data_IF_455782614817
#
_entry.id   IF_455782614817
#
_cell.length_a   1.000
_cell.length_b   1.000
_cell.length_c   1.000
_cell.angle_alpha   90.00
_cell.angle_beta   90.00
_cell.angle_gamma   90.00
#
_symmetry.space_group_name_H-M   'P 1'
#
loop_
_entity.id
_entity.type
_entity.pdbx_description
1 polymer ?
#
# COMPACT_ATOMS: atom_id res chain seq x y z
N UNK A 1 -31.39 12.06 -41.51
CA UNK A 1 -30.88 10.45 -40.82
C UNK A 1 -29.89 11.04 -39.82
N UNK A 2 -30.51 11.64 -38.29
CA UNK A 2 -29.71 11.80 -37.40
C UNK A 2 -28.61 10.51 -36.91
N UNK A 3 -27.02 10.80 -36.98
CA UNK A 3 -25.76 9.31 -36.40
C UNK A 3 -25.90 9.62 -34.68
N UNK A 4 -26.88 9.03 -33.78
CA UNK A 4 -26.35 9.08 -32.96
C UNK A 4 -24.95 8.81 -32.81
N UNK A 5 -24.33 9.89 -32.12
CA UNK A 5 -22.67 9.37 -31.34
C UNK A 5 -22.90 8.66 -30.32
N UNK A 6 -22.22 7.34 -30.30
CA UNK A 6 -21.84 6.48 -29.61
C UNK A 6 -20.86 7.30 -28.09
N UNK A 7 -21.47 7.32 -27.11
CA UNK A 7 -20.92 8.02 -25.76
C UNK A 7 -19.55 6.66 -25.61
N UNK A 8 -18.66 7.19 -26.13
CA UNK A 8 -17.34 6.87 -26.10
C UNK A 8 -17.13 6.02 -24.26
N UNK A 9 -16.64 5.17 -23.94
CA UNK A 9 -16.17 4.46 -23.02
C UNK A 9 -15.39 4.63 -22.33
N UNK A 10 -15.60 4.93 -20.82
CA UNK A 10 -14.69 5.70 -20.15
C UNK A 10 -13.52 4.92 -19.91
N UNK A 11 -12.10 5.52 -19.54
CA UNK A 11 -10.65 4.53 -19.69
C UNK A 11 -10.56 4.36 -17.85
N UNK A 12 -10.92 3.29 -17.43
CA UNK A 12 -9.58 3.01 -16.24
C UNK A 12 -8.73 2.89 -15.78
N UNK A 13 -7.96 3.62 -15.26
CA UNK A 13 -6.15 3.24 -15.12
C UNK A 13 -5.95 2.40 -13.96
N UNK A 14 -5.37 1.85 -13.85
CA UNK A 14 -4.49 0.44 -12.91
C UNK A 14 -4.67 1.33 -11.14
N UNK A 15 -5.22 1.45 -10.34
CA UNK A 15 -5.15 1.60 -9.11
C UNK A 15 -3.54 1.35 -8.64
N UNK A 16 -2.72 2.00 -8.47
CA UNK A 16 -1.18 1.52 -7.89
C UNK A 16 -1.79 0.90 -5.99
N UNK A 17 -1.25 -0.30 -6.16
CA UNK A 17 -1.55 -0.94 -4.34
C UNK A 17 -1.22 0.17 -3.57
N UNK A 18 0.13 0.92 -3.59
CA UNK A 18 0.15 2.32 -2.71
C UNK A 18 -0.98 2.79 -2.37
N UNK A 19 -1.93 3.56 -3.44
CA UNK A 19 -2.67 4.27 -3.61
C UNK A 19 -3.87 3.63 -2.58
N UNK A 20 -4.61 2.60 -2.92
CA UNK A 20 -5.76 1.87 -2.31
C UNK A 20 -5.24 1.20 -0.98
N UNK A 21 -3.56 1.08 -0.41
CA UNK A 21 -3.40 1.14 0.95
C UNK A 21 -4.17 2.10 1.91
N UNK A 22 -3.49 3.16 1.26
CA UNK A 22 -3.73 4.60 1.99
C UNK A 22 -4.88 5.18 1.59
N UNK A 23 -5.35 4.89 1.17
CA UNK A 23 -7.05 5.26 0.74
C UNK A 23 -8.10 4.15 1.94
N UNK A 24 -7.53 2.93 2.00
CA UNK A 24 -8.12 2.04 2.95
C UNK A 24 -7.96 2.03 4.12
N UNK A 25 -6.27 2.81 4.55
CA UNK A 25 -6.35 2.91 6.26
C UNK A 25 -6.91 4.68 5.72
N UNK A 26 -7.58 5.69 5.23
CA UNK A 26 -7.84 6.70 5.48
C UNK A 26 -9.40 6.49 5.56
N UNK A 27 -10.49 5.58 4.89
CA UNK A 27 -11.92 5.01 5.23
C UNK A 27 -11.68 4.33 6.27
N UNK A 28 -10.72 3.53 7.06
CA UNK A 28 -10.52 2.82 8.17
C UNK A 28 -10.60 3.73 9.15
N UNK A 29 -9.59 4.84 9.42
CA UNK A 29 -9.91 6.17 10.03
C UNK A 29 -11.19 6.55 10.18
N UNK A 30 -11.80 7.12 9.10
CA UNK A 30 -12.82 7.99 9.13
C UNK A 30 -14.05 7.10 9.60
N UNK A 31 -13.97 6.18 9.39
CA UNK A 31 -15.15 4.84 10.30
C UNK A 31 -15.14 4.86 11.65
N UNK A 32 -13.49 5.07 12.17
CA UNK A 32 -13.45 4.49 13.30
C UNK A 32 -13.83 6.28 14.31
N UNK A 33 -13.40 7.36 13.88
CA UNK A 33 -13.37 8.28 13.90
C UNK A 33 -15.24 8.65 13.97
N UNK A 34 -16.18 8.42 13.15
CA UNK A 34 -17.19 7.95 13.24
C UNK A 34 -18.20 7.36 13.96
N UNK A 35 -17.38 6.00 14.38
CA UNK A 35 -17.91 5.10 15.37
C UNK A 35 -17.96 5.47 16.79
N UNK A 36 -16.44 6.33 16.66
CA UNK A 36 -16.44 7.45 18.43
C UNK A 36 -17.20 8.33 18.49
N UNK A 37 -17.11 9.47 17.39
CA UNK A 37 -17.96 10.13 17.79
C UNK A 37 -19.62 9.57 17.88
N UNK A 38 -20.15 8.90 17.19
CA UNK A 38 -21.43 8.45 17.58
C UNK A 38 -21.58 7.63 18.66
N UNK A 39 -20.45 6.74 19.31
CA UNK A 39 -20.76 6.03 20.58
C UNK A 39 -21.39 7.23 21.79
N UNK A 40 -20.75 8.63 21.65
CA UNK A 40 -21.81 9.80 22.29
C UNK A 40 -22.87 9.57 22.20
N UNK A 41 -23.63 9.32 21.80
CA UNK A 41 -25.38 9.60 21.29
C UNK A 41 -25.80 8.25 22.07
N UNK A 42 -24.61 7.11 22.51
CA UNK A 42 -24.90 5.96 23.45
C UNK A 42 -25.44 6.47 24.76
N UNK A 43 -26.82 6.17 25.35
CA UNK A 43 -27.08 6.34 26.68
C UNK A 43 -26.05 6.30 27.93
N UNK A 44 -25.81 6.85 28.30
CA UNK A 44 -24.49 6.54 29.55
C UNK A 44 -23.37 6.68 29.69
N UNK A 45 -23.29 7.13 28.22
CA UNK A 45 -21.36 7.33 27.47
C UNK A 45 -20.80 8.36 28.24
N UNK A 46 -21.89 9.58 28.29
CA UNK A 46 -21.37 10.61 27.96
C UNK A 46 -21.77 11.43 29.87
N UNK A 47 -22.49 10.59 30.66
CA UNK A 47 -22.12 10.75 31.83
C UNK A 47 -21.51 9.74 32.53
N UNK A 48 -20.74 9.04 31.86
CA UNK A 48 -19.39 8.43 32.28
C UNK A 48 -18.20 8.46 32.14
N UNK A 49 -18.05 9.94 31.40
CA UNK A 49 -17.30 10.48 30.70
C UNK A 49 -16.93 11.93 32.20
N UNK A 50 -18.21 12.27 31.78
CA UNK A 50 -17.89 13.45 32.80
C UNK A 50 -17.70 12.96 34.38
N UNK A 51 -18.14 11.94 34.78
CA UNK A 51 -17.35 11.37 35.62
C UNK A 51 -15.96 10.77 35.96
N UNK A 52 -15.40 11.29 34.38
CA UNK A 52 -14.21 10.81 34.65
C UNK A 52 -13.93 9.39 34.38
N UNK A 53 -14.68 8.32 33.42
CA UNK A 53 -14.67 7.05 33.28
C UNK A 53 -14.71 6.94 31.66
N UNK A 54 -13.93 6.16 31.11
CA UNK A 54 -14.10 5.47 29.52
C UNK A 54 -14.34 4.34 29.76
N UNK A 55 -15.52 3.75 28.96
CA UNK A 55 -15.88 2.06 29.72
C UNK A 55 -15.30 1.76 30.88
N UNK A 56 -14.61 0.73 31.03
CA UNK A 56 -14.32 0.21 32.82
C UNK A 56 -12.81 1.06 32.80
N UNK A 57 -12.45 2.20 32.08
CA UNK A 57 -11.23 2.53 32.46
C UNK A 57 -11.20 3.90 33.18
N UNK A 58 -10.45 4.48 33.99
CA UNK A 58 -10.05 5.61 34.45
C UNK A 58 -9.72 7.15 33.48
N UNK A 59 -10.39 8.07 32.62
CA UNK A 59 -9.75 9.31 32.45
C UNK A 59 -8.84 9.35 33.06
N UNK A 60 -7.75 8.95 32.36
CA UNK A 60 -6.50 9.83 33.24
C UNK A 60 -5.42 10.30 31.90
N UNK A 61 -4.43 10.89 31.63
CA UNK A 61 -3.75 11.16 31.23
C UNK A 61 -2.57 10.10 30.22
N UNK A 62 -2.58 9.01 31.31
CA UNK A 62 -2.18 7.23 30.55
C UNK A 62 -2.98 6.84 29.45
N UNK A 63 -4.30 6.73 30.25
CA UNK A 63 -5.39 5.97 29.07
C UNK A 63 -5.37 7.41 27.78
N UNK A 64 -5.33 8.76 27.85
CA UNK A 64 -5.67 9.84 26.45
C UNK A 64 -4.08 9.13 25.69
N UNK A 65 -3.02 9.61 26.43
CA UNK A 65 -1.54 8.94 25.70
C UNK A 65 -1.75 7.77 25.08
N UNK A 66 -2.12 6.46 25.62
CA UNK A 66 -2.65 5.23 24.93
C UNK A 66 -3.65 5.06 23.93
N UNK A 67 -5.04 5.74 24.24
CA UNK A 67 -5.77 5.97 22.81
C UNK A 67 -5.48 6.96 21.74
N UNK A 68 -4.11 7.77 22.15
CA UNK A 68 -3.36 8.89 21.13
C UNK A 68 -2.44 8.02 20.04
N UNK A 69 -1.92 7.08 21.07
CA UNK A 69 -0.86 6.51 20.52
C UNK A 69 -1.04 5.20 19.84
N UNK A 70 -2.57 4.53 20.15
CA UNK A 70 -3.71 3.61 19.24
C UNK A 70 -3.65 4.35 17.67
N UNK A 71 -4.52 5.04 18.17
CA UNK A 71 -5.62 5.97 16.80
C UNK A 71 -3.86 6.23 15.98
N UNK A 72 -2.80 6.90 16.55
CA UNK A 72 -1.42 7.66 15.90
C UNK A 72 -0.82 6.25 14.62
N UNK A 73 -0.58 5.51 14.84
CA UNK A 73 -0.54 4.55 13.82
C UNK A 73 -1.38 3.97 12.65
N UNK A 74 -2.58 4.07 12.56
CA UNK A 74 -3.38 3.86 11.19
C UNK A 74 -3.16 5.14 10.73
N UNK A 75 -3.30 6.45 11.13
CA UNK A 75 -2.81 7.61 10.97
C UNK A 75 -1.50 7.52 10.19
N UNK A 76 -0.55 7.21 10.54
CA UNK A 76 0.30 6.66 9.96
C UNK A 76 0.89 6.21 9.13
N UNK A 77 0.50 5.01 9.00
CA UNK A 77 0.10 3.97 7.90
C UNK A 77 -0.43 4.39 7.04
N UNK A 78 -1.35 5.58 6.56
CA UNK A 78 -1.65 6.40 4.93
C UNK A 78 -0.16 6.69 4.74
N UNK A 79 0.50 7.53 5.43
CA UNK A 79 1.98 8.32 4.49
C UNK A 79 2.73 7.12 4.48
N UNK A 80 3.12 6.29 5.29
CA UNK A 80 3.70 5.20 5.56
C UNK A 80 3.28 4.12 4.20
N UNK A 81 2.41 3.64 3.63
CA UNK A 81 2.26 2.87 2.90
C UNK A 81 2.30 3.63 1.40
N UNK A 82 2.60 4.73 1.46
CA UNK A 82 3.15 5.83 0.11
C UNK A 82 4.54 6.25 0.00
N UNK A 83 5.12 6.04 1.07
CA UNK A 83 6.48 6.59 1.11
C UNK A 83 7.48 5.38 1.33
N UNK A 84 7.23 4.32 1.80
CA UNK A 84 8.31 3.13 2.18
C UNK A 84 8.58 2.33 0.70
N UNK A 85 9.49 1.92 0.94
CA UNK A 85 10.15 0.37 -0.17
C UNK A 85 9.19 -0.34 0.24
N UNK A 86 8.62 -1.22 -1.41
CA UNK A 86 7.58 -1.66 -1.59
C UNK A 86 7.30 -2.93 -0.73
N UNK A 87 8.92 -3.56 -0.03
CA UNK A 87 8.95 -4.89 0.73
C UNK A 87 8.78 -4.59 2.27
N UNK A 88 8.91 -3.00 2.66
CA UNK A 88 8.69 -2.67 3.87
C UNK A 88 7.20 -2.50 4.12
N UNK A 89 6.77 -1.43 3.47
CA UNK A 89 5.26 -1.23 2.89
C UNK A 89 4.32 -2.23 3.11
N UNK A 90 5.04 -3.64 2.37
CA UNK A 90 4.35 -4.63 2.47
C UNK A 90 4.26 -5.44 3.61
N UNK A 91 5.54 -5.77 5.12
CA UNK A 91 5.02 -6.08 5.80
C UNK A 91 4.84 -5.31 7.09
N UNK A 92 4.94 -3.97 6.86
CA UNK A 92 4.53 -3.48 8.13
C UNK A 92 2.71 -3.27 7.80
N UNK A 93 2.03 -2.89 6.35
CA UNK A 93 0.51 -3.32 6.53
C UNK A 93 -0.07 -4.47 7.11
N UNK A 94 0.94 -5.97 6.61
CA UNK A 94 0.37 -7.21 7.07
C UNK A 94 0.70 -7.01 8.74
N UNK A 95 1.56 -6.98 9.72
CA UNK A 95 1.65 -6.51 10.46
C UNK A 95 0.48 -5.58 11.62
N UNK A 96 0.94 -4.48 10.99
CA UNK A 96 -0.34 -3.57 11.95
C UNK A 96 -1.82 -4.15 11.33
N UNK A 97 -2.27 -4.22 10.12
CA UNK A 97 -3.64 -4.62 9.77
C UNK A 97 -3.81 -6.05 10.90
N UNK A 98 -3.16 -7.21 10.71
CA UNK A 98 -3.00 -8.50 11.73
C UNK A 98 -3.36 -7.95 13.33
N UNK A 99 -2.74 -6.72 13.76
CA UNK A 99 -2.70 -6.30 14.62
C UNK A 99 -4.07 -5.64 15.29
N UNK A 100 -4.72 -5.08 14.47
CA UNK A 100 -5.87 -3.94 14.48
C UNK A 100 -7.20 -4.54 14.53
N UNK A 101 -6.96 -6.30 13.81
CA UNK A 101 -8.48 -7.07 13.91
C UNK A 101 -8.60 -7.30 15.61
N UNK A 102 -7.77 -8.03 16.32
CA UNK A 102 -8.31 -8.00 18.14
C UNK A 102 -8.88 -6.64 18.46
N UNK A 103 -8.24 -5.92 18.05
CA UNK A 103 -8.13 -4.20 18.41
C UNK A 103 -9.97 -4.14 18.33
N UNK A 104 -10.06 -3.99 17.10
CA UNK A 104 -11.67 -3.86 16.31
C UNK A 104 -12.74 -4.75 17.01
N UNK A 105 -11.94 -5.90 17.35
CA UNK A 105 -12.65 -6.48 17.70
C UNK A 105 -13.37 -6.77 19.17
N UNK A 106 -12.62 -6.17 19.76
CA UNK A 106 -13.00 -5.75 21.19
C UNK A 106 -14.24 -4.80 21.78
N UNK A 107 -14.04 -3.90 20.45
CA UNK A 107 -15.52 -2.97 20.56
C UNK A 107 -16.51 -3.83 20.52
N UNK A 108 -16.68 -5.07 20.05
CA UNK A 108 -18.44 -6.08 20.69
C UNK A 108 -18.20 -6.10 22.45
N UNK A 109 -16.90 -6.06 23.00
CA UNK A 109 -17.47 -6.55 24.25
C UNK A 109 -17.92 -5.49 25.48
N UNK A 110 -19.23 -6.18 26.03
CA UNK A 110 -19.87 -5.22 27.07
C UNK A 110 -20.47 -4.45 26.03
N UNK A 111 -21.00 -4.59 24.96
CA UNK A 111 -21.76 -3.65 23.77
C UNK A 111 -23.29 -3.75 23.99
N UNK A 112 -23.84 -3.04 24.24
CA UNK A 112 -25.70 -3.18 24.58
C UNK A 112 -26.14 -2.74 23.56
N UNK A 113 -25.59 -1.75 22.21
CA UNK A 113 -25.72 -1.77 21.05
C UNK A 113 -25.34 -2.14 20.30
N UNK A 114 -25.32 -3.80 19.82
CA UNK A 114 -25.11 -4.80 19.29
C UNK A 114 -25.25 -4.46 18.09
N UNK A 115 -26.32 -4.03 16.80
CA UNK A 115 -26.48 -3.29 16.11
C UNK A 115 -25.56 -2.40 15.39
N UNK A 116 -25.11 -1.06 16.18
CA UNK A 116 -24.40 -0.20 16.09
C UNK A 116 -23.30 -0.46 16.12
N UNK A 117 -22.60 -1.29 17.36
CA UNK A 117 -20.96 -1.86 17.25
C UNK A 117 -20.85 -3.11 16.31
N UNK A 118 -21.60 -3.91 16.09
CA UNK A 118 -21.55 -5.21 15.26
C UNK A 118 -21.51 -4.45 13.72
N UNK A 119 -22.49 -3.45 13.77
CA UNK A 119 -21.83 -3.17 11.94
C UNK A 119 -20.19 -2.50 11.81
N UNK A 120 -19.94 -1.22 12.89
CA UNK A 120 -19.30 -0.91 12.93
C UNK A 120 -17.76 -1.66 12.94
N UNK A 121 -17.73 -2.61 13.65
CA UNK A 121 -16.98 -3.67 13.57
C UNK A 121 -16.72 -5.14 12.50
N UNK A 122 -18.18 -4.93 11.34
CA UNK A 122 -17.53 -5.54 10.71
C UNK A 122 -17.25 -5.20 9.10
N UNK A 123 -17.97 -3.49 9.37
CA UNK A 123 -17.10 -2.36 8.18
C UNK A 123 -15.69 -2.62 8.38
N UNK A 124 -14.69 -2.25 9.82
CA UNK A 124 -13.87 -2.34 9.93
C UNK A 124 -12.88 -3.08 9.44
N UNK A 125 -13.38 -4.46 10.21
CA UNK A 125 -12.85 -6.00 10.10
C UNK A 125 -12.79 -5.96 8.43
N UNK A 126 -13.75 -5.48 7.60
CA UNK A 126 -13.88 -5.78 6.03
C UNK A 126 -12.90 -4.47 5.33
N UNK A 127 -12.56 -3.79 6.09
CA UNK A 127 -11.69 -2.71 5.48
C UNK A 127 -10.02 -3.12 5.84
N UNK A 128 -10.01 -4.07 7.26
CA UNK A 128 -8.68 -4.44 7.39
C UNK A 128 -8.25 -5.72 7.03
N UNK A 129 -9.67 -6.52 6.40
CA UNK A 129 -9.14 -7.66 5.42
C UNK A 129 -8.79 -7.00 3.71
N UNK A 130 -9.31 -6.26 3.54
CA UNK A 130 -9.44 -4.94 2.31
C UNK A 130 -7.13 -5.01 2.17
N UNK A 131 -6.86 -4.16 3.50
CA UNK A 131 -5.54 -4.14 3.53
C UNK A 131 -4.74 -5.37 3.33
N UNK A 132 -4.82 -6.41 4.19
CA UNK A 132 -4.36 -7.45 4.31
C UNK A 132 -4.08 -7.72 2.50
N UNK A 133 -5.76 -8.43 2.24
CA UNK A 133 -5.55 -8.35 0.44
C UNK A 133 -4.56 -7.59 0.04
N UNK A 134 -4.39 -6.43 -0.43
CA UNK A 134 -3.67 -5.70 -1.19
C UNK A 134 -2.34 -6.03 -1.01
N UNK A 135 -1.97 -6.08 0.66
CA UNK A 135 -0.51 -6.47 0.67
C UNK A 135 0.14 -7.79 0.29
N UNK A 136 -0.53 -8.32 0.36
CA UNK A 136 -0.43 -9.85 0.08
C UNK A 136 -0.38 -9.95 -1.08
N UNK A 137 -1.15 -9.54 -2.45
CA UNK A 137 -1.03 -9.80 -3.67
C UNK A 137 -0.54 -9.07 -4.56
N UNK A 138 0.53 -8.07 -3.72
CA UNK A 138 1.27 -7.01 -4.47
C UNK A 138 2.58 -7.64 -5.51
N UNK A 139 2.44 -7.19 -6.67
CA UNK A 139 2.99 -7.25 -7.98
C UNK A 139 4.54 -7.78 -7.58
N UNK A 140 5.24 -8.90 -7.44
CA UNK A 140 6.28 -9.45 -7.23
C UNK A 140 6.82 -9.03 -8.98
N UNK A 141 8.21 -8.21 -8.80
CA UNK A 141 8.82 -8.24 -10.16
C UNK A 141 9.59 -9.40 -10.27
N UNK A 142 9.10 -9.58 -11.59
CA UNK A 142 9.88 -11.22 -11.65
C UNK A 142 11.14 -10.46 -12.77
N UNK A 143 12.44 -10.68 -12.39
CA UNK A 143 13.84 -10.70 -13.16
C UNK A 143 13.37 -11.01 -14.59
N UNK A 144 13.21 -9.79 -15.51
CA UNK A 144 13.71 -9.42 -16.71
C UNK A 144 14.84 -10.14 -17.03
N UNK A 145 14.34 -11.47 -17.89
CA UNK A 145 15.71 -12.11 -18.31
C UNK A 145 16.88 -11.54 -18.74
N UNK A 146 17.31 -11.83 -18.49
CA UNK A 146 18.86 -10.96 -19.04
C UNK A 146 18.85 -11.19 -20.41
N UNK A 147 18.80 -10.19 -21.14
CA UNK A 147 18.64 -10.05 -22.59
C UNK A 147 20.19 -10.98 -22.83
N UNK A 148 20.76 -12.27 -22.89
CA UNK A 148 22.18 -12.35 -23.27
C UNK A 148 22.11 -11.62 -24.70
N UNK A 149 22.99 -10.96 -24.48
CA UNK A 149 24.20 -9.92 -25.25
C UNK A 149 24.93 -11.10 -26.22
N UNK A 150 24.39 -11.27 -27.48
CA UNK A 150 24.67 -12.13 -28.14
C UNK A 150 25.73 -11.08 -28.77
N UNK A 151 27.42 -11.60 -29.26
CA UNK A 151 28.59 -10.98 -29.56
C UNK A 151 28.18 -10.78 -30.73
N UNK A 152 28.20 -9.28 -31.23
CA UNK A 152 28.72 -9.29 -32.33
C UNK A 152 29.78 -9.64 -33.36
N UNK A 153 29.68 -10.49 -34.51
CA UNK A 153 30.34 -10.64 -35.01
C UNK A 153 31.37 -9.64 -35.93
N UNK A 154 32.59 -8.99 -35.14
CA UNK A 154 33.21 -8.32 -35.96
C UNK A 154 33.66 -8.79 -37.34
N UNK A 155 32.91 -8.66 -38.62
CA UNK A 155 33.38 -8.97 -39.72
C UNK A 155 34.96 -8.99 -40.44
N UNK A 156 35.63 -9.83 -40.31
CA UNK A 156 36.93 -10.25 -40.71
C UNK A 156 36.75 -9.65 -42.01
N UNK A 157 37.22 -8.64 -42.62
CA UNK A 157 37.42 -7.96 -44.08
C UNK A 157 39.17 -9.05 -44.34
N UNK A 158 38.73 -9.64 -45.53
CA UNK A 158 40.24 -10.42 -45.95
C UNK A 158 40.72 -9.39 -46.41
N UNK A 159 42.16 -9.63 -46.32
CA UNK A 159 43.50 -8.39 -46.81
C UNK A 159 44.12 -9.27 -47.85
N UNK A 160 44.11 -8.13 -48.62
CA UNK A 160 44.92 -8.64 -50.15
C UNK A 160 46.22 -9.23 -50.22
N UNK A 161 46.63 -10.26 -50.25
CA UNK A 161 48.19 -10.81 -50.34
C UNK A 161 49.02 -9.63 -51.17
N UNK A 162 50.00 -9.34 -51.38
CA UNK A 162 50.92 -8.21 -51.65
C UNK A 162 51.96 -9.58 -52.51
N UNK A 163 51.96 -9.12 -53.37
CA UNK A 163 52.95 -10.27 -54.43
C UNK A 163 54.20 -9.41 -54.52
N UNK A 164 55.13 -9.64 -53.87
CA UNK A 164 56.81 -9.61 -54.54
C UNK A 164 57.10 -8.87 -55.63
N UNK A 165 57.69 -7.79 -55.44
CA UNK A 165 59.34 -7.53 -56.01
C UNK A 165 59.64 -7.66 -56.96
N UNK A 166 60.51 -7.21 -58.36
CA UNK A 166 62.32 -7.11 -57.93
C UNK A 166 62.55 -5.37 -58.43
N UNK A 167 64.11 -5.04 -57.22
CA UNK A 167 64.89 -4.56 -58.08
C UNK A 167 66.02 -5.01 -58.94
N UNK A 168 67.11 -4.41 -59.49
CA UNK A 168 67.74 -2.70 -59.52
C UNK A 168 67.82 -2.93 -61.04
N UNK A 169 68.49 -1.97 -61.33
CA UNK A 169 70.14 -1.73 -60.98
C UNK A 169 71.05 -0.35 -60.80
N UNK A 170 71.66 -0.45 -59.56
CA UNK A 170 72.72 0.75 -59.11
C UNK A 170 73.99 0.87 -60.27
N UNK A 171 74.58 1.97 -60.68
CA UNK A 171 75.31 2.38 -61.62
C UNK A 171 77.04 2.01 -60.61
N UNK A 172 78.01 1.45 -61.28
CA UNK A 172 79.28 1.56 -61.26
C UNK A 172 79.51 2.29 -62.75
N UNK A 173 80.94 3.11 -62.40
CA UNK A 173 81.89 3.75 -63.50
C UNK A 173 81.40 3.97 -64.80
#
# INVERSE_FOLDING_TARGET
MSATNPTAPLHDEPVPVRASLAATWTAFMFLYAYVDILNFFTPGVVEDILDGRVFEFDLSQTFSAAALTLVAIPILMIVLSMTLPARASRTANLVVASLYVPVTAFNLVGADWLFFYGLGVVLELALLALVLRCAWTWPRTTPAPATTGAPHPHMLRPQPAAATNPSPPEAHE
#
